data_IF_382770012916
#
_entry.id   IF_382770012916
#
_cell.length_a   1.000
_cell.length_b   1.000
_cell.length_c   1.000
_cell.angle_alpha   90.00
_cell.angle_beta   90.00
_cell.angle_gamma   90.00
#
_symmetry.space_group_name_H-M   'P 1'
#
loop_
_entity.id
_entity.type
_entity.pdbx_description
1 polymer ?
#
# COMPACT_ATOMS: atom_id res chain seq x y z
N UNK A 1 -15.24 27.39 -21.06
CA UNK A 1 -14.91 26.35 -21.55
C UNK A 1 -14.05 25.69 -20.64
N UNK A 2 -14.08 25.34 -19.30
CA UNK A 2 -13.68 24.70 -18.26
C UNK A 2 -13.14 23.20 -17.74
N UNK A 3 -12.68 23.04 -18.22
CA UNK A 3 -12.23 21.45 -17.91
C UNK A 3 -11.01 21.03 -17.54
N UNK A 4 -10.31 22.07 -16.29
CA UNK A 4 -9.22 21.36 -15.31
C UNK A 4 -9.60 20.05 -15.24
N UNK A 5 -9.28 19.52 -15.78
CA UNK A 5 -8.59 17.91 -15.22
C UNK A 5 -8.25 17.77 -13.85
N UNK A 6 -9.06 17.70 -12.99
CA UNK A 6 -8.25 17.63 -11.47
C UNK A 6 -8.08 16.03 -11.24
N UNK A 7 -6.84 15.86 -11.33
CA UNK A 7 -6.09 14.67 -10.81
C UNK A 7 -7.04 14.12 -10.15
N UNK A 8 -7.34 12.98 -9.46
CA UNK A 8 -7.60 12.39 -8.51
C UNK A 8 -6.07 12.34 -7.62
N UNK A 9 -6.67 12.18 -6.11
CA UNK A 9 -5.80 11.68 -5.38
C UNK A 9 -5.43 10.44 -5.32
N UNK A 10 -4.30 10.20 -5.31
CA UNK A 10 -4.49 8.30 -4.90
C UNK A 10 -4.99 7.92 -3.37
N UNK A 11 -6.03 8.57 -2.99
CA UNK A 11 -6.64 8.08 -1.57
C UNK A 11 -7.92 8.22 -2.25
N UNK A 12 -8.20 8.65 -3.20
CA UNK A 12 -9.51 8.08 -4.34
C UNK A 12 -9.33 7.50 -4.97
N UNK A 13 -8.64 6.89 -5.86
CA UNK A 13 -7.73 5.98 -6.20
C UNK A 13 -7.57 4.78 -5.94
N UNK A 14 -7.10 4.53 -4.69
CA UNK A 14 -7.42 3.55 -3.70
C UNK A 14 -8.94 3.21 -3.03
N UNK A 15 -10.04 4.08 -3.27
CA UNK A 15 -10.88 3.96 -2.35
C UNK A 15 -11.73 3.36 -3.70
N UNK A 16 -11.09 3.91 -5.05
CA UNK A 16 -12.24 3.01 -5.92
C UNK A 16 -11.55 1.31 -6.34
N UNK A 17 -10.38 1.88 -6.25
CA UNK A 17 -9.79 0.34 -5.71
C UNK A 17 -10.54 -1.01 -5.21
N UNK A 18 -10.73 -0.27 -3.82
CA UNK A 18 -11.44 -1.16 -2.60
C UNK A 18 -12.47 -1.26 -2.96
N UNK A 19 -13.17 -0.55 -3.69
CA UNK A 19 -14.97 -0.60 -3.76
C UNK A 19 -14.93 -1.72 -5.19
N UNK A 20 -14.39 -1.70 -5.63
CA UNK A 20 -14.20 -2.71 -7.02
C UNK A 20 -13.00 -2.82 -7.60
N UNK A 21 -11.92 -3.77 -7.04
CA UNK A 21 -10.79 -4.51 -7.41
C UNK A 21 -11.05 -4.77 -8.86
N UNK A 22 -10.33 -4.21 -9.57
CA UNK A 22 -10.18 -4.74 -10.84
C UNK A 22 -8.46 -4.68 -11.82
N UNK A 23 -8.28 -4.76 -12.01
CA UNK A 23 -6.56 -4.88 -12.94
C UNK A 23 -6.82 -3.09 -13.92
N UNK A 24 -8.13 -2.50 -14.33
CA UNK A 24 -8.00 -1.00 -14.90
C UNK A 24 -7.94 -0.45 -13.35
N UNK A 25 -8.81 -0.57 -11.83
CA UNK A 25 -8.48 0.14 -11.34
C UNK A 25 -6.94 0.13 -10.73
N UNK A 26 -6.33 -0.92 -10.48
CA UNK A 26 -4.87 -1.66 -9.84
C UNK A 26 -4.02 -0.18 -10.56
N UNK A 27 -4.50 -0.22 -12.33
CA UNK A 27 -3.46 0.13 -12.85
C UNK A 27 -3.59 1.53 -12.59
N UNK A 28 -4.88 2.46 -12.39
CA UNK A 28 -4.82 3.38 -12.63
C UNK A 28 -4.28 4.03 -11.24
N UNK A 29 -4.27 3.33 -10.28
CA UNK A 29 -3.72 3.57 -8.70
C UNK A 29 -2.02 4.00 -9.15
N UNK A 30 -1.50 2.69 -9.57
CA UNK A 30 -0.19 2.53 -10.12
C UNK A 30 0.54 4.14 -10.94
N UNK A 31 -0.29 4.79 -11.62
CA UNK A 31 0.15 5.50 -12.32
C UNK A 31 -0.24 7.02 -12.06
N UNK A 32 -0.54 7.47 -10.86
CA UNK A 32 -0.58 7.86 -9.99
C UNK A 32 0.96 8.45 -9.90
N UNK A 33 1.02 9.87 -9.65
CA UNK A 33 2.17 10.72 -9.37
C UNK A 33 2.64 10.77 -7.71
N UNK A 34 1.84 9.83 -7.28
CA UNK A 34 1.65 10.24 -5.71
C UNK A 34 2.59 8.94 -4.90
N UNK A 35 3.59 8.22 -5.78
CA UNK A 35 4.11 7.32 -5.32
C UNK A 35 5.38 8.19 -4.36
N UNK A 36 5.76 9.35 -4.39
CA UNK A 36 6.47 10.08 -3.12
C UNK A 36 5.78 10.49 -2.17
N UNK A 37 4.72 9.69 -1.60
CA UNK A 37 3.76 9.69 -0.13
C UNK A 37 4.02 8.88 0.99
N UNK A 38 4.67 9.45 1.67
CA UNK A 38 5.19 8.66 3.08
C UNK A 38 4.32 7.23 3.32
N UNK A 39 2.83 7.95 3.13
CA UNK A 39 1.87 6.90 3.46
C UNK A 39 1.57 5.77 2.27
N UNK A 40 1.86 5.65 1.04
CA UNK A 40 1.86 4.52 0.41
C UNK A 40 2.89 4.24 0.06
N UNK A 41 3.14 2.90 0.51
CA UNK A 41 4.27 1.96 0.12
C UNK A 41 4.21 1.02 -0.77
N UNK A 42 4.91 0.76 -1.99
CA UNK A 42 4.58 -0.98 -2.88
C UNK A 42 5.96 -1.44 -2.90
N UNK A 43 5.67 -3.26 -2.40
CA UNK A 43 6.13 -4.05 -2.31
C UNK A 43 6.39 -5.39 -2.87
N UNK A 44 7.56 -5.94 -3.74
CA UNK A 44 7.30 -7.32 -4.26
C UNK A 44 7.10 -8.32 -3.67
N UNK A 45 7.61 -8.24 -2.35
CA UNK A 45 7.46 -9.52 -1.62
C UNK A 45 7.29 -9.29 -0.24
N UNK A 46 6.61 -10.14 0.45
CA UNK A 46 5.85 -9.77 1.91
C UNK A 46 7.37 -9.76 3.05
N UNK A 47 7.66 -8.76 3.54
CA UNK A 47 9.14 -8.89 4.61
C UNK A 47 8.81 -9.83 5.88
N UNK A 48 9.63 -9.65 6.46
CA UNK A 48 9.89 -10.49 7.44
C UNK A 48 8.46 -10.05 8.80
N UNK A 49 8.22 -10.77 9.69
CA UNK A 49 7.16 -9.71 10.49
C UNK A 49 7.14 -8.77 11.30
N UNK A 50 9.29 -9.03 11.57
CA UNK A 50 9.69 -7.70 12.72
C UNK A 50 9.67 -6.24 11.69
N UNK A 51 10.11 -6.54 10.31
CA UNK A 51 10.55 -5.92 9.32
C UNK A 51 9.03 -5.05 9.03
N UNK A 52 8.03 -5.66 8.79
CA UNK A 52 6.36 -5.14 8.31
C UNK A 52 5.73 -4.32 9.76
N UNK A 53 6.01 -5.06 10.54
CA UNK A 53 5.85 -4.31 11.79
C UNK A 53 6.09 -2.94 12.15
N UNK A 54 7.70 -2.47 11.93
CA UNK A 54 8.22 -1.50 11.81
C UNK A 54 7.90 -0.33 10.74
N UNK A 55 7.31 -1.03 9.66
CA UNK A 55 6.63 -0.15 8.21
C UNK A 55 5.25 0.27 8.93
N UNK A 56 4.49 -0.35 9.91
CA UNK A 56 2.91 -0.46 9.69
C UNK A 56 3.40 0.64 11.68
N UNK A 57 4.13 0.56 12.36
CA UNK A 57 4.14 1.47 13.46
C UNK A 57 4.55 2.85 12.78
N UNK A 58 5.69 3.04 11.98
CA UNK A 58 6.13 4.13 11.29
C UNK A 58 4.65 4.93 10.49
N UNK A 59 3.81 4.75 9.68
CA UNK A 59 2.60 4.73 8.89
C UNK A 59 1.89 4.89 10.24
N UNK A 60 1.36 4.12 10.97
CA UNK A 60 -0.02 4.45 12.16
C UNK A 60 1.02 5.88 13.25
N UNK A 61 1.94 5.66 13.66
CA UNK A 61 2.89 6.96 14.43
C UNK A 61 2.27 8.64 13.55
N UNK A 62 2.03 8.64 12.08
CA UNK A 62 1.34 9.40 11.22
C UNK A 62 0.16 9.83 11.19
N UNK A 63 0.08 9.37 10.05
CA UNK A 63 -1.45 9.17 9.74
C UNK A 63 -2.23 8.19 9.20
N UNK A 64 -1.71 6.91 9.16
CA UNK A 64 -1.76 5.75 8.78
C UNK A 64 -1.26 5.76 7.31
N UNK A 65 -1.37 4.60 6.45
CA UNK A 65 -1.17 4.18 5.35
C UNK A 65 -1.30 2.83 4.44
N UNK A 66 -1.12 2.78 3.49
CA UNK A 66 -0.98 1.36 2.97
C UNK A 66 0.21 0.96 2.07
N UNK A 67 0.60 -0.53 2.31
CA UNK A 67 1.54 -1.00 1.85
C UNK A 67 0.97 -2.22 0.91
N UNK A 68 1.32 -2.24 -0.07
CA UNK A 68 0.66 -2.90 -1.23
C UNK A 68 1.74 -3.89 -1.76
N UNK A 69 1.24 -4.93 -1.74
CA UNK A 69 2.37 -6.17 -1.96
C UNK A 69 2.47 -6.61 -3.26
N UNK A 70 2.81 -7.72 -4.15
CA UNK A 70 2.92 -7.98 -5.27
C UNK A 70 3.06 -7.12 -6.61
N UNK A 71 3.97 -6.00 -6.48
CA UNK A 71 4.31 -4.85 -7.22
C UNK A 71 6.05 -4.89 -7.00
N UNK A 72 6.66 -4.96 -8.15
CA UNK A 72 8.02 -4.85 -8.55
C UNK A 72 8.44 -3.66 -9.39
N UNK A 73 9.24 -2.65 -8.52
CA UNK A 73 9.83 -0.99 -8.98
C UNK A 73 10.80 -2.34 -10.44
N UNK A 74 10.21 -1.29 -11.49
CA UNK A 74 11.27 -1.80 -12.97
C UNK A 74 12.17 -0.28 -13.26
N UNK A 75 11.63 0.78 -12.89
CA UNK A 75 12.30 1.94 -13.08
C UNK A 75 11.97 2.88 -11.70
N UNK A 76 12.50 4.44 -11.57
CA UNK A 76 12.31 5.29 -10.32
C UNK A 76 10.58 5.70 -10.42
N UNK A 77 9.25 5.02 -9.66
CA UNK A 77 8.21 5.51 -9.56
C UNK A 77 7.19 4.85 -10.71
N UNK A 78 7.98 3.80 -10.97
CA UNK A 78 7.30 2.91 -11.97
C UNK A 78 7.09 1.36 -11.49
N UNK A 79 5.50 0.92 -11.67
CA UNK A 79 5.64 -0.31 -10.64
C UNK A 79 5.22 -1.02 -11.68
N UNK A 80 5.53 -2.73 -11.70
CA UNK A 80 5.07 -3.83 -12.13
C UNK A 80 4.34 -4.54 -11.56
N UNK A 81 2.92 -4.88 -11.92
CA UNK A 81 2.27 -5.82 -10.96
C UNK A 81 2.74 -7.33 -11.45
N UNK A 82 3.38 -8.42 -10.69
CA UNK A 82 3.87 -9.63 -10.30
C UNK A 82 2.95 -10.57 -9.62
N UNK A 83 2.36 -10.06 -8.61
CA UNK A 83 1.44 -10.99 -7.95
C UNK A 83 2.59 -11.15 -6.64
N UNK A 84 1.67 -12.15 -5.30
CA UNK A 84 2.62 -12.94 -4.33
C UNK A 84 2.76 -13.88 -4.43
N UNK A 85 3.96 -14.39 -4.23
CA UNK A 85 3.95 -15.93 -4.31
C UNK A 85 3.74 -17.20 -3.64
N UNK A 86 3.36 -16.52 -2.24
CA UNK A 86 3.08 -16.79 -1.32
C UNK A 86 1.66 -16.53 -0.79
N UNK A 87 0.66 -17.58 -0.59
CA UNK A 87 -0.62 -17.02 -0.29
C UNK A 87 -0.71 -17.07 1.44
N UNK A 88 -1.29 -15.69 2.01
CA UNK A 88 -1.08 -15.28 3.31
C UNK A 88 -3.09 -15.60 3.93
N UNK A 89 -3.14 -16.01 4.74
CA UNK A 89 -4.08 -16.18 5.38
C UNK A 89 -3.72 -14.79 5.94
N UNK A 90 -4.78 -13.77 5.94
CA UNK A 90 -5.29 -12.48 6.41
C UNK A 90 -5.26 -12.72 8.45
N UNK A 91 -5.85 -13.36 8.83
CA UNK A 91 -5.93 -13.97 10.35
C UNK A 91 -5.03 -14.28 10.53
N UNK A 92 -3.98 -15.16 10.20
CA UNK A 92 -2.86 -15.17 10.47
C UNK A 92 -1.54 -14.27 10.36
N UNK A 93 -1.88 -14.01 9.29
CA UNK A 93 -1.00 -12.51 9.47
C UNK A 93 -0.86 -11.45 10.78
N UNK A 94 -2.39 -10.87 10.64
CA UNK A 94 -2.81 -10.65 11.78
C UNK A 94 -2.21 -11.12 13.33
N UNK A 95 -2.30 -12.53 13.36
CA UNK A 95 -1.86 -12.85 14.76
C UNK A 95 -0.06 -13.08 15.03
N UNK A 96 0.19 -13.05 13.75
CA UNK A 96 1.69 -13.15 13.57
C UNK A 96 2.38 -11.44 13.93
N UNK A 97 2.10 -10.42 13.30
CA UNK A 97 2.14 -9.25 13.50
C UNK A 97 1.82 -8.34 14.86
N UNK A 98 0.53 -9.30 15.88
CA UNK A 98 0.20 -8.47 17.19
C UNK A 98 1.69 -8.94 18.21
N UNK A 99 2.24 -9.68 18.03
CA UNK A 99 3.47 -9.75 18.36
C UNK A 99 4.57 -8.80 18.27
N UNK A 100 4.54 -7.95 17.60
CA UNK A 100 5.66 -7.08 17.03
C UNK A 100 4.89 -5.71 17.52
N UNK A 101 3.74 -5.55 17.32
CA UNK A 101 2.42 -4.06 17.14
C UNK A 101 2.20 -4.16 18.97
N UNK A 102 2.68 -2.61 19.07
CA UNK A 102 2.08 -1.87 20.53
C UNK A 102 0.88 -2.25 20.80
N UNK A 103 0.23 -2.22 21.71
CA UNK A 103 -1.20 -1.56 22.21
C UNK A 103 -1.03 -0.23 22.06
N UNK A 104 -0.48 0.76 22.40
CA UNK A 104 -0.54 1.76 21.91
C UNK A 104 0.91 2.91 21.17
N UNK A 105 0.15 3.87 20.34
CA UNK A 105 1.32 4.11 19.42
C UNK A 105 1.69 5.66 19.93
N UNK A 106 2.99 5.91 19.39
CA UNK A 106 3.90 7.24 19.73
C UNK A 106 2.71 8.65 19.53
N UNK A 107 2.39 9.52 20.34
CA UNK A 107 1.77 10.54 20.35
C UNK A 107 2.76 11.53 19.77
#
# INVERSE_FOLDING_TARGET
MNNSSQKKHWKEMLSEFLLEPSRPNLRRLLQSEAIEDNDLDFKKELMSETKLAKHIIAMANKKGGVIIFGLEEIEANTFKPVGVEEKIDPTDLEKRLGKYLPSTLEK
#
